data_IF_473208253771
#
_entry.id   IF_473208253771
#
_cell.length_a   1.000
_cell.length_b   1.000
_cell.length_c   1.000
_cell.angle_alpha   90.00
_cell.angle_beta   90.00
_cell.angle_gamma   90.00
#
_symmetry.space_group_name_H-M   'P 1'
#
loop_
_entity.id
_entity.type
_entity.pdbx_description
1 polymer ?
#
# COMPACT_ATOMS: atom_id res chain seq x y z
N UNK A 1 -9.35 11.09 -3.75
CA UNK A 1 -10.08 9.56 -2.91
C UNK A 1 -9.71 10.16 -1.17
N UNK A 2 -10.07 10.11 -0.01
CA UNK A 2 -9.89 10.30 1.42
C UNK A 2 -8.60 8.64 1.71
N UNK A 3 -7.74 9.34 2.77
CA UNK A 3 -6.49 8.36 2.69
C UNK A 3 -6.74 8.56 4.76
N UNK A 4 -6.04 7.80 5.24
CA UNK A 4 -5.90 8.15 6.98
C UNK A 4 -4.31 7.79 6.87
N UNK A 5 -4.00 8.44 7.83
CA UNK A 5 -2.45 7.64 8.87
C UNK A 5 -2.55 7.19 9.75
N UNK A 6 -2.64 6.19 8.85
CA UNK A 6 -1.97 4.58 9.66
C UNK A 6 -1.02 4.97 10.58
N UNK A 7 -0.15 4.97 10.38
CA UNK A 7 1.18 5.33 11.33
C UNK A 7 1.64 7.03 11.22
N UNK A 8 2.46 7.17 12.35
CA UNK A 8 2.87 8.85 12.52
C UNK A 8 3.28 8.78 11.34
N UNK A 9 3.57 10.01 10.62
CA UNK A 9 4.27 10.17 9.97
C UNK A 9 5.09 11.94 10.46
N UNK A 10 6.75 11.66 10.23
CA UNK A 10 7.13 12.72 10.93
C UNK A 10 8.35 12.63 10.07
N UNK A 11 8.61 13.65 9.47
CA UNK A 11 9.81 14.18 8.22
C UNK A 11 9.50 14.83 7.01
N UNK A 12 10.51 15.03 6.36
CA UNK A 12 10.32 15.70 5.18
C UNK A 12 9.78 15.08 4.03
N UNK A 13 8.54 15.65 3.24
CA UNK A 13 7.97 15.58 2.30
C UNK A 13 7.58 16.38 0.96
N UNK A 14 7.26 15.85 0.33
CA UNK A 14 7.49 17.12 -1.23
C UNK A 14 7.35 18.78 -0.55
N UNK A 15 6.36 19.22 0.34
CA UNK A 15 5.74 20.20 0.70
C UNK A 15 6.53 20.44 1.54
N UNK A 16 7.04 20.39 2.37
CA UNK A 16 8.21 20.46 3.09
C UNK A 16 8.06 19.52 4.54
N UNK A 17 7.82 19.55 5.88
CA UNK A 17 8.36 19.33 6.96
C UNK A 17 6.55 18.86 7.36
N UNK A 18 6.80 17.42 7.66
CA UNK A 18 5.37 17.05 8.12
C UNK A 18 5.35 16.25 9.69
N UNK A 19 4.40 16.47 10.46
CA UNK A 19 4.18 15.56 12.10
C UNK A 19 3.10 15.05 11.75
N UNK A 20 2.36 14.12 10.90
CA UNK A 20 1.32 13.65 10.96
C UNK A 20 0.65 12.89 12.46
N UNK A 21 -0.02 12.86 12.88
CA UNK A 21 -0.38 11.52 14.20
C UNK A 21 -1.40 10.77 13.25
N UNK A 22 -1.32 9.73 14.00
CA UNK A 22 -2.20 8.63 13.57
C UNK A 22 -3.78 9.18 13.74
N UNK A 23 -4.52 8.77 12.48
CA UNK A 23 -6.20 8.70 12.65
C UNK A 23 -5.94 10.53 11.63
N UNK A 24 -4.84 10.88 11.45
CA UNK A 24 -5.26 12.48 10.19
C UNK A 24 -5.85 12.12 9.14
N UNK A 25 -6.83 12.54 8.51
CA UNK A 25 -7.43 12.61 7.35
C UNK A 25 -6.47 13.27 6.33
N UNK A 26 -6.32 12.62 5.21
CA UNK A 26 -5.38 13.18 4.18
C UNK A 26 -6.22 12.83 2.29
N UNK A 27 -5.61 13.90 1.83
CA UNK A 27 -6.19 13.50 0.33
C UNK A 27 -5.37 12.95 -0.79
N UNK A 28 -5.59 12.01 -1.91
CA UNK A 28 -5.14 11.55 -2.91
C UNK A 28 -5.51 12.48 -4.14
N UNK A 29 -4.85 12.65 -4.65
CA UNK A 29 -5.00 13.79 -6.01
C UNK A 29 -3.57 13.20 -6.82
N UNK A 30 -4.74 13.16 -8.00
CA UNK A 30 -3.19 13.13 -9.01
C UNK A 30 -2.28 11.89 -8.64
N UNK A 31 -2.81 10.85 -8.08
CA UNK A 31 -1.35 9.78 -7.55
C UNK A 31 -0.71 10.42 -6.04
N UNK A 32 -0.86 11.45 -5.50
CA UNK A 32 -0.21 11.81 -5.01
C UNK A 32 -1.07 12.63 -3.67
N UNK A 33 -0.71 12.33 -2.17
CA UNK A 33 -1.30 12.31 -0.98
C UNK A 33 -1.20 13.78 -0.19
N UNK A 34 -2.03 14.60 -0.11
CA UNK A 34 -1.60 15.80 0.72
C UNK A 34 -2.44 15.85 2.05
N UNK A 35 -2.05 16.81 2.57
CA UNK A 35 -2.02 17.32 4.14
C UNK A 35 -3.42 18.14 3.95
N UNK A 36 -4.06 18.09 4.79
CA UNK A 36 -5.32 18.78 5.44
C UNK A 36 -4.72 20.60 4.77
N UNK A 37 -3.38 21.00 5.07
CA UNK A 37 -3.26 22.40 4.59
C UNK A 37 -3.07 22.41 3.28
N UNK A 38 -3.12 21.30 2.05
CA UNK A 38 -3.23 21.53 1.02
C UNK A 38 -1.64 20.85 0.65
N UNK A 39 -0.80 21.30 1.60
CA UNK A 39 0.55 20.71 0.67
C UNK A 39 1.17 19.17 0.85
N UNK A 40 1.69 18.91 -0.75
CA UNK A 40 1.98 17.85 -1.35
C UNK A 40 2.99 16.86 -0.01
N UNK A 41 2.72 15.70 0.37
CA UNK A 41 3.16 14.60 1.10
C UNK A 41 4.51 14.10 0.40
N UNK A 42 3.52 12.82 -0.36
CA UNK A 42 4.42 11.79 -1.18
C UNK A 42 3.62 11.43 -1.76
N UNK A 43 4.24 10.54 -2.83
CA UNK A 43 3.55 9.22 -4.11
C UNK A 43 2.29 8.55 -3.33
N UNK A 44 1.43 8.43 -3.28
CA UNK A 44 0.47 7.01 -2.76
C UNK A 44 1.05 6.09 -3.10
N UNK A 45 1.92 5.84 -4.08
CA UNK A 45 2.92 4.37 -4.35
C UNK A 45 4.08 4.69 -3.88
N UNK A 46 4.64 5.57 -3.05
CA UNK A 46 5.78 5.49 -1.92
C UNK A 46 5.87 4.87 -1.55
N UNK A 47 7.14 4.38 -0.93
CA UNK A 47 7.31 3.52 0.91
C UNK A 47 6.67 4.22 1.61
N UNK A 48 6.79 5.55 1.54
CA UNK A 48 6.09 6.19 2.83
C UNK A 48 4.43 6.58 2.47
N UNK A 49 4.31 6.34 1.38
CA UNK A 49 2.73 6.04 1.30
C UNK A 49 2.08 4.95 1.47
N UNK A 50 2.92 4.02 1.08
CA UNK A 50 2.55 2.05 1.78
C UNK A 50 2.72 2.41 3.16
N UNK A 51 3.65 2.57 3.92
CA UNK A 51 4.16 2.54 5.05
C UNK A 51 3.31 3.23 6.28
N UNK A 52 2.35 4.75 6.00
CA UNK A 52 2.04 5.40 6.81
C UNK A 52 0.42 5.83 6.59
N UNK A 53 0.07 6.08 5.46
CA UNK A 53 -1.28 5.94 4.77
C UNK A 53 -2.06 4.66 4.15
N UNK A 54 -3.41 4.64 4.41
CA UNK A 54 -4.47 3.91 4.07
C UNK A 54 -5.27 4.28 3.63
N UNK A 55 -6.26 3.67 2.71
CA UNK A 55 -7.73 4.15 2.28
C UNK A 55 -8.37 3.87 3.09
N UNK A 56 -9.36 5.12 3.30
CA UNK A 56 -10.53 5.90 4.28
C UNK A 56 -11.32 5.08 4.08
N UNK A 57 -11.80 3.56 3.26
CA UNK A 57 -12.96 3.08 3.35
C UNK A 57 -12.61 1.67 3.48
N UNK A 58 -13.80 0.81 4.07
CA UNK A 58 -13.72 -0.34 4.18
C UNK A 58 -13.29 -1.29 3.55
N UNK A 59 -13.21 -0.94 2.25
CA UNK A 59 -12.46 -1.88 0.89
C UNK A 59 -11.38 -2.20 0.96
N UNK A 60 -10.72 -0.21 1.47
CA UNK A 60 -9.45 -0.05 1.43
C UNK A 60 -8.48 -0.88 2.25
N UNK A 61 -9.50 -0.46 3.42
CA UNK A 61 -9.02 -1.32 4.49
C UNK A 61 -8.44 -3.01 4.91
N UNK A 62 -9.69 -3.65 3.94
CA UNK A 62 -9.50 -4.73 3.66
C UNK A 62 -8.30 -5.32 2.96
N UNK A 63 -8.35 -4.85 1.70
CA UNK A 63 -7.53 -4.70 0.60
C UNK A 63 -5.66 -4.35 1.09
N UNK A 64 -6.27 -3.17 2.32
CA UNK A 64 -4.74 -3.24 3.04
C UNK A 64 -3.89 -4.66 3.46
N UNK A 65 -5.24 -4.59 4.09
CA UNK A 65 -4.89 -6.13 5.40
C UNK A 65 -4.30 -7.41 4.42
N UNK A 66 -4.41 -7.44 3.42
CA UNK A 66 -4.11 -8.86 2.32
C UNK A 66 -3.18 -8.22 1.55
N UNK A 67 -2.90 -6.96 1.39
CA UNK A 67 -1.40 -6.00 1.05
C UNK A 67 -0.33 -6.46 2.18
N UNK A 68 -0.53 -5.90 2.89
CA UNK A 68 0.53 -6.39 4.34
C UNK A 68 0.69 -7.62 4.31
N UNK A 69 0.28 -8.33 4.47
CA UNK A 69 0.78 -9.60 4.61
C UNK A 69 0.81 -10.43 2.98
N UNK A 70 0.79 -10.12 2.21
CA UNK A 70 1.36 -10.78 0.86
C UNK A 70 2.98 -9.70 1.25
N UNK A 71 2.81 -8.74 1.27
CA UNK A 71 4.39 -8.14 1.45
C UNK A 71 5.09 -8.70 2.27
N UNK A 72 4.45 -9.33 3.26
CA UNK A 72 5.79 -9.90 4.65
C UNK A 72 5.95 -11.11 4.26
N UNK A 73 4.68 -11.86 2.85
CA UNK A 73 5.04 -12.95 2.93
C UNK A 73 6.22 -13.07 1.50
N UNK A 74 6.09 -11.95 0.95
CA UNK A 74 7.55 -11.74 -0.01
C UNK A 74 8.75 -11.47 0.68
N UNK A 75 8.79 -10.42 1.19
CA UNK A 75 10.32 -9.58 2.52
C UNK A 75 10.88 -10.92 2.81
N UNK A 76 10.25 -11.81 3.86
CA UNK A 76 10.45 -13.00 4.02
C UNK A 76 11.33 -14.37 3.90
N UNK A 77 11.33 -13.55 2.38
CA UNK A 77 11.83 -14.96 1.09
C UNK A 77 10.75 -16.09 1.75
N UNK A 78 9.44 -16.24 2.23
CA UNK A 78 8.58 -17.40 1.57
C UNK A 78 8.41 -17.36 0.23
N UNK A 79 7.84 -16.34 -0.18
CA UNK A 79 7.48 -16.24 -1.63
C UNK A 79 8.65 -15.80 -2.76
N UNK A 80 8.51 -16.01 -3.79
CA UNK A 80 9.29 -15.78 -4.99
C UNK A 80 8.35 -14.73 -6.02
N UNK A 81 9.54 -13.42 -5.84
CA UNK A 81 8.30 -12.44 -6.11
C UNK A 81 8.98 -12.43 -7.87
N UNK A 82 9.85 -12.95 -7.94
CA UNK A 82 10.45 -12.81 -9.59
C UNK A 82 9.60 -14.04 -10.30
N UNK A 83 9.44 -14.94 -9.87
CA UNK A 83 8.70 -16.49 -10.30
C UNK A 83 6.72 -15.45 -10.46
N UNK A 84 6.53 -15.26 -9.52
CA UNK A 84 5.12 -14.55 -9.30
C UNK A 84 5.01 -13.41 -10.66
N UNK A 85 5.80 -12.51 -10.73
CA UNK A 85 5.62 -11.12 -10.90
C UNK A 85 6.05 -11.31 -12.33
N UNK A 86 7.12 -12.50 -12.63
CA UNK A 86 7.71 -12.59 -14.24
C UNK A 86 9.12 -11.54 -14.59
N UNK A 87 10.06 -12.40 -14.68
CA UNK A 87 11.34 -12.32 -13.90
C UNK A 87 12.18 -10.98 -15.17
N UNK A 88 10.69 -11.44 -16.40
CA UNK A 88 11.51 -10.17 -17.70
C UNK A 88 10.82 -8.85 -16.81
N UNK A 89 9.80 -8.51 -16.05
CA UNK A 89 9.47 -6.99 -15.52
C UNK A 89 10.46 -6.37 -14.29
N UNK A 90 11.30 -7.11 -13.86
CA UNK A 90 11.44 -7.48 -12.61
C UNK A 90 13.47 -7.56 -12.83
N UNK A 91 13.88 -6.90 -13.57
CA UNK A 91 15.25 -7.40 -13.60
C UNK A 91 16.09 -6.95 -12.45
N UNK A 92 15.59 -6.33 -11.64
CA UNK A 92 16.56 -6.30 -10.10
C UNK A 92 15.85 -6.34 -8.92
N UNK A 93 14.22 -6.98 -8.99
CA UNK A 93 13.59 -7.19 -7.62
C UNK A 93 13.34 -6.40 -7.09
N UNK A 94 13.17 -4.99 -8.32
CA UNK A 94 12.56 -3.69 -7.11
C UNK A 94 11.26 -3.73 -6.53
N UNK A 95 11.60 -4.06 -5.15
CA UNK A 95 10.51 -4.18 -4.19
C UNK A 95 9.22 -3.16 -4.31
N UNK A 96 9.11 -2.38 -5.18
CA UNK A 96 8.12 -0.97 -5.68
C UNK A 96 6.90 -1.85 -6.50
N UNK A 97 7.89 -2.42 -7.78
CA UNK A 97 7.01 -2.76 -9.02
C UNK A 97 5.73 -4.13 -8.70
N UNK A 98 6.52 -4.57 -7.50
CA UNK A 98 5.71 -5.97 -7.43
C UNK A 98 4.56 -5.80 -6.44
N UNK A 99 4.75 -4.75 -5.35
CA UNK A 99 3.48 -4.03 -4.78
C UNK A 99 2.77 -2.77 -5.72
N UNK A 100 3.30 -2.24 -6.65
CA UNK A 100 2.12 -1.20 -7.13
C UNK A 100 1.54 -2.70 -7.66
N UNK A 101 2.24 -3.55 -8.58
CA UNK A 101 0.98 -4.31 -9.20
C UNK A 101 -0.03 -5.20 -8.50
N UNK A 102 0.25 -5.67 -6.96
CA UNK A 102 -0.46 -5.92 -5.88
C UNK A 102 -1.59 -4.57 -5.56
N UNK A 103 -1.19 -3.26 -5.64
CA UNK A 103 -1.82 -2.50 -5.31
C UNK A 103 -2.92 -1.94 -6.03
N UNK A 104 -2.84 -2.16 -7.19
CA UNK A 104 -3.41 -1.94 -8.29
C UNK A 104 -4.47 -2.97 -9.12
N UNK A 105 -4.42 -4.19 -8.17
CA UNK A 105 -4.72 -5.38 -8.65
C UNK A 105 -6.48 -5.44 -7.84
N UNK A 106 -7.50 -5.75 -8.76
CA UNK A 106 -9.14 -5.49 -8.23
C UNK A 106 -8.98 -6.37 -7.26
N UNK A 107 -10.40 -6.65 -6.63
CA UNK A 107 -10.20 -6.85 -5.42
C UNK A 107 -10.48 -8.27 -5.05
N UNK A 108 -11.20 -8.80 -6.14
CA UNK A 108 -11.85 -10.49 -6.59
C UNK A 108 -10.37 -10.78 -6.87
N UNK A 109 -9.63 -10.70 -8.06
CA UNK A 109 -8.09 -10.57 -8.16
C UNK A 109 -7.29 -10.48 -7.07
N UNK A 110 -7.07 -9.58 -6.52
CA UNK A 110 -6.20 -9.64 -5.51
C UNK A 110 -6.45 -10.90 -4.01
N UNK A 111 -7.90 -11.08 -3.96
CA UNK A 111 -8.00 -12.01 -3.17
C UNK A 111 -7.95 -13.41 -3.70
N UNK A 112 -8.37 -13.77 -4.55
CA UNK A 112 -7.58 -15.16 -5.11
C UNK A 112 -5.90 -15.10 -5.33
N UNK A 113 -5.88 -14.32 -5.73
CA UNK A 113 -3.87 -14.37 -5.51
C UNK A 113 -3.43 -14.45 -4.04
N UNK A 114 -4.22 -13.99 -3.29
CA UNK A 114 -3.65 -14.36 -1.86
C UNK A 114 -4.24 -15.12 -1.72
N UNK A 115 -5.45 -15.94 -1.63
CA UNK A 115 -5.78 -17.66 -1.17
C UNK A 115 -4.75 -18.64 -1.89
N UNK A 116 -4.70 -17.94 -3.02
CA UNK A 116 -3.52 -19.20 -3.53
C UNK A 116 -2.01 -19.15 -3.24
N UNK A 117 -1.39 -18.58 -2.09
CA UNK A 117 -0.39 -18.55 -1.29
C UNK A 117 -0.55 -18.07 0.07
N UNK A 118 -1.80 -18.05 0.35
CA UNK A 118 -1.86 -17.74 2.08
C UNK A 118 -3.01 -18.40 2.70
N UNK A 119 -3.54 -19.17 1.59
CA UNK A 119 -4.88 -19.72 2.09
C UNK A 119 -5.88 -18.75 1.92
N UNK A 120 -6.90 -18.95 3.63
CA UNK A 120 -8.33 -18.52 3.29
C UNK A 120 -7.96 -16.98 3.98
N UNK A 121 -8.46 -16.26 2.73
CA UNK A 121 -8.07 -14.52 3.47
C UNK A 121 -9.49 -14.31 4.85
N UNK A 122 -8.96 -13.59 5.21
CA UNK A 122 -9.68 -13.03 6.42
C UNK A 122 -11.08 -12.15 5.90
N UNK A 123 -12.13 -12.52 6.50
CA UNK A 123 -13.60 -11.62 6.10
C UNK A 123 -13.69 -10.33 5.69
N UNK A 124 -14.13 -9.60 5.26
CA UNK A 124 -14.07 -8.35 4.98
C UNK A 124 -15.08 -7.76 6.48
N UNK A 125 -14.96 -7.26 7.44
CA UNK A 125 -15.40 -6.68 8.69
C UNK A 125 -16.60 -5.21 8.20
N UNK A 126 -17.74 -5.23 7.54
CA UNK A 126 -18.87 -4.37 6.69
C UNK A 126 -19.73 -3.87 7.68
#
# INVERSE_FOLDING_TARGET
MDYITYKRYKGSGIGGYFNLRHGTKVTENGGFLHAPDGRGICAVTSEDGWEHFRPGTPEGAYRQKLLDKLYRFYISGKGDAAADFTAERFPDADNYYWKNLLRTMPTPKLTAFYSARLGQPPKMEG
#
